data_IF_553479242428
#
_entry.id   IF_553479242428
#
_cell.length_a   1.000
_cell.length_b   1.000
_cell.length_c   1.000
_cell.angle_alpha   90.00
_cell.angle_beta   90.00
_cell.angle_gamma   90.00
#
_symmetry.space_group_name_H-M   'P 1'
#
loop_
_entity.id
_entity.type
_entity.pdbx_description
1 polymer ?
#
# COMPACT_ATOMS: atom_id res chain seq x y z
N UNK A 1 -16.37 21.26 -6.85
CA UNK A 1 -14.53 21.10 -7.49
C UNK A 1 -13.94 19.89 -7.12
N UNK A 2 -13.75 19.24 -7.67
CA UNK A 2 -12.83 18.00 -7.76
C UNK A 2 -11.51 18.52 -7.96
N UNK A 3 -10.25 18.14 -6.89
CA UNK A 3 -8.86 18.34 -7.80
C UNK A 3 -8.02 17.07 -7.57
N UNK A 4 -7.26 16.14 -8.63
CA UNK A 4 -6.41 15.36 -8.75
C UNK A 4 -5.73 15.16 -7.07
N UNK A 5 -5.17 14.07 -6.73
CA UNK A 5 -4.89 13.67 -5.73
C UNK A 5 -3.12 13.98 -6.12
N UNK A 6 -2.11 14.47 -5.01
CA UNK A 6 -0.71 14.18 -5.76
C UNK A 6 -0.01 13.08 -5.80
N UNK A 7 -0.62 11.83 -5.80
CA UNK A 7 -0.23 10.63 -5.10
C UNK A 7 0.58 10.55 -4.03
N UNK A 8 1.17 11.44 -3.95
CA UNK A 8 2.04 10.85 -2.15
C UNK A 8 1.18 10.71 -1.14
N UNK A 9 1.49 9.16 -0.28
CA UNK A 9 0.94 8.88 1.08
C UNK A 9 1.79 8.85 2.28
N UNK A 10 1.62 8.66 3.17
CA UNK A 10 2.34 7.53 4.28
C UNK A 10 1.54 5.99 4.71
N UNK A 11 1.94 5.39 4.63
CA UNK A 11 0.95 3.74 4.81
C UNK A 11 1.16 3.87 6.30
N UNK A 12 -0.38 3.85 6.41
CA UNK A 12 -0.79 3.45 7.81
C UNK A 12 -0.83 2.33 8.24
N UNK A 13 -1.53 1.16 7.46
CA UNK A 13 -1.49 -0.36 7.46
C UNK A 13 -1.24 -0.99 6.79
N UNK A 14 -0.47 -1.79 6.53
CA UNK A 14 -0.70 -3.06 6.14
C UNK A 14 -1.36 -4.72 5.70
N UNK A 15 -1.58 -5.28 4.88
CA UNK A 15 -1.74 -6.75 5.33
C UNK A 15 -0.88 -7.68 4.02
N UNK A 16 -0.06 -8.32 4.70
CA UNK A 16 0.14 -9.92 3.12
C UNK A 16 -1.07 -11.08 3.17
N UNK A 17 -1.30 -10.85 1.95
CA UNK A 17 -2.90 -11.99 1.98
C UNK A 17 -1.99 -13.18 1.57
N UNK A 18 -1.91 -13.96 1.96
CA UNK A 18 -1.15 -15.16 1.53
C UNK A 18 -2.44 -16.22 0.87
N UNK A 19 -3.82 -15.97 0.77
CA UNK A 19 -4.25 -16.88 0.43
C UNK A 19 -5.25 -15.53 -0.51
N UNK A 20 -5.50 -15.68 -1.51
CA UNK A 20 -6.51 -14.33 -2.21
C UNK A 20 -8.07 -14.93 -2.01
N UNK A 21 -8.99 -13.52 -1.73
CA UNK A 21 -10.09 -13.97 -1.76
C UNK A 21 -11.32 -14.39 -3.17
N UNK A 22 -10.41 -13.94 -4.38
CA UNK A 22 -11.10 -14.79 -5.41
C UNK A 22 -10.13 -15.51 -6.30
N UNK A 23 -10.17 -16.38 -7.11
CA UNK A 23 -9.01 -16.80 -7.94
C UNK A 23 -8.71 -16.36 -9.36
N UNK A 24 -9.24 -15.39 -9.14
CA UNK A 24 -8.85 -14.19 -10.17
C UNK A 24 -7.33 -12.94 -9.85
N UNK A 25 -6.58 -13.41 -8.35
CA UNK A 25 -5.90 -12.64 -7.89
C UNK A 25 -5.08 -14.00 -7.22
N UNK A 26 -5.61 -15.28 -7.65
CA UNK A 26 -4.73 -16.26 -6.62
C UNK A 26 -3.52 -16.48 -6.81
N UNK A 27 -2.90 -16.06 -8.00
CA UNK A 27 -1.39 -16.60 -8.91
C UNK A 27 -0.31 -15.42 -8.13
N UNK A 28 -1.65 -14.28 -7.78
CA UNK A 28 -0.33 -13.25 -7.38
C UNK A 28 -0.02 -13.15 -5.76
N UNK A 29 -0.74 -14.47 -4.88
CA UNK A 29 -0.59 -14.36 -3.39
C UNK A 29 1.42 -14.97 -3.67
N UNK A 30 2.07 -14.91 -2.29
CA UNK A 30 1.73 -13.58 -1.78
C UNK A 30 2.06 -12.08 -2.35
N UNK A 31 0.76 -11.36 -1.91
CA UNK A 31 0.52 -9.82 -2.37
C UNK A 31 0.36 -8.72 -0.99
N UNK A 32 0.86 -7.80 -1.03
CA UNK A 32 0.47 -6.96 -0.12
C UNK A 32 -0.27 -5.77 -0.53
N UNK A 33 -1.88 -5.61 0.61
CA UNK A 33 -2.79 -4.91 0.70
C UNK A 33 -2.20 -3.51 1.61
N UNK A 34 -2.49 -2.07 1.00
CA UNK A 34 -2.07 -0.97 1.98
C UNK A 34 -3.19 -0.14 1.99
N UNK A 35 -3.13 0.24 3.75
CA UNK A 35 -4.01 1.50 3.61
C UNK A 35 -2.63 2.64 3.84
N UNK A 36 -3.14 3.88 2.41
CA UNK A 36 -2.25 5.14 2.34
C UNK A 36 -3.09 6.16 3.12
N UNK A 37 -2.35 6.93 3.82
CA UNK A 37 -2.85 8.38 4.27
C UNK A 37 -2.29 8.94 3.57
N UNK A 38 -2.87 9.84 2.08
CA UNK A 38 -2.46 10.86 1.13
C UNK A 38 -2.12 12.07 1.87
N UNK A 39 -1.12 12.79 1.64
CA UNK A 39 -0.82 13.83 1.93
C UNK A 39 -2.03 15.36 1.83
N UNK A 40 -3.35 15.28 1.28
CA UNK A 40 -4.30 15.57 1.05
C UNK A 40 -5.12 15.80 2.60
N UNK A 41 -4.60 14.67 2.97
CA UNK A 41 -5.45 13.73 4.53
C UNK A 41 -6.44 13.09 4.23
N UNK A 42 -7.21 12.21 3.03
CA UNK A 42 -8.07 11.19 2.76
C UNK A 42 -7.31 10.02 3.13
N UNK A 43 -8.14 8.72 3.51
CA UNK A 43 -7.23 7.73 3.47
C UNK A 43 -7.57 6.96 2.19
N UNK A 44 -6.37 5.73 1.52
CA UNK A 44 -6.80 5.15 0.69
C UNK A 44 -6.51 3.83 0.50
N UNK A 45 -6.96 2.48 0.01
CA UNK A 45 -6.56 1.62 -0.16
C UNK A 45 -5.70 1.17 -1.27
N UNK A 46 -4.72 0.50 -1.67
CA UNK A 46 -3.87 -0.14 -2.44
C UNK A 46 -3.51 -0.94 -2.14
N UNK A 47 -2.99 -1.50 -3.77
CA UNK A 47 -1.56 -2.45 -3.59
C UNK A 47 0.37 -2.43 -3.78
N UNK A 48 0.54 -2.78 -2.48
CA UNK A 48 1.72 -2.11 -2.65
C UNK A 48 2.73 -2.62 -3.81
N UNK A 49 3.52 -2.86 -4.96
CA UNK A 49 4.08 -3.59 -5.69
C UNK A 49 5.66 -3.88 -5.21
N UNK A 50 6.51 -5.03 -5.70
CA UNK A 50 7.38 -4.89 -5.50
C UNK A 50 8.00 -5.14 -3.53
N UNK A 51 6.82 -5.24 -2.90
CA UNK A 51 6.71 -5.53 -1.53
C UNK A 51 7.37 -6.84 -1.37
N UNK A 52 8.49 -7.22 -0.02
CA UNK A 52 8.95 -8.46 -0.17
C UNK A 52 8.03 -9.13 0.53
N UNK A 53 7.73 -10.43 0.61
CA UNK A 53 6.51 -10.92 1.28
C UNK A 53 7.42 -11.08 2.78
N UNK A 54 8.61 -10.91 3.25
CA UNK A 54 8.98 -10.95 4.04
C UNK A 54 8.84 -9.62 4.97
N UNK A 55 8.29 -8.65 4.56
CA UNK A 55 7.71 -6.84 4.85
C UNK A 55 7.54 -6.78 6.57
N UNK A 56 8.04 -6.26 7.88
CA UNK A 56 7.43 -6.53 8.55
C UNK A 56 7.23 -5.14 8.74
N UNK A 57 6.13 -4.79 9.68
CA UNK A 57 6.04 -3.35 10.56
C UNK A 57 7.13 -2.92 11.32
N UNK A 58 8.33 -2.28 10.52
CA UNK A 58 9.46 -1.55 11.06
C UNK A 58 8.87 -0.59 11.37
N UNK A 59 9.82 0.09 12.43
CA UNK A 59 9.67 1.44 13.15
C UNK A 59 10.24 2.47 12.94
N UNK A 60 10.97 2.25 11.15
CA UNK A 60 11.35 3.24 10.12
C UNK A 60 10.73 3.47 8.85
N UNK A 61 10.22 4.72 9.33
CA UNK A 61 9.64 5.52 8.81
C UNK A 61 9.05 5.19 7.05
N UNK A 62 7.44 4.15 7.00
CA UNK A 62 6.84 4.56 5.94
C UNK A 62 7.06 6.31 5.35
N UNK A 63 8.44 6.48 5.02
CA UNK A 63 8.25 8.15 4.18
C UNK A 63 6.98 8.18 3.02
N UNK A 64 6.80 9.36 2.47
CA UNK A 64 6.00 9.87 1.54
C UNK A 64 6.25 8.94 0.59
N UNK A 65 5.50 7.32 -0.12
CA UNK A 65 5.62 6.24 -1.02
C UNK A 65 5.74 7.16 -2.35
N UNK A 66 5.73 8.02 -2.28
CA UNK A 66 5.75 8.23 -3.72
C UNK A 66 7.14 9.15 -4.10
N UNK A 67 7.59 9.55 -3.06
CA UNK A 67 9.13 10.66 -2.75
C UNK A 67 10.39 9.28 -2.85
N UNK A 68 9.80 8.07 -3.88
CA UNK A 68 10.97 6.89 -3.54
C UNK A 68 11.18 7.16 -5.29
N UNK A 69 12.20 7.25 -6.16
CA UNK A 69 12.72 7.07 -7.47
C UNK A 69 12.13 5.95 -8.11
#
# INVERSE_FOLDING_TARGET
>A
MHKAASGSGEVYSFTIVHRAPSPTFAQQAPYVVTVVVLREGPRMMTRLDGASPSLRHERRGWGYLADRP
#
